data_IF_807650190943
#
_entry.id   IF_807650190943
#
_cell.length_a   1.000
_cell.length_b   1.000
_cell.length_c   1.000
_cell.angle_alpha   90.00
_cell.angle_beta   90.00
_cell.angle_gamma   90.00
#
_symmetry.space_group_name_H-M   'P 1'
#
loop_
_entity.id
_entity.type
_entity.pdbx_description
1 polymer ?
#
# COMPACT_ATOMS: atom_id res chain seq x y z
N UNK A 1 6.37 -21.45 -3.81
CA UNK A 1 6.42 -20.09 -3.32
C UNK A 1 8.10 -19.20 -3.56
N UNK A 2 9.35 -19.71 -3.41
CA UNK A 2 10.38 -19.00 -3.43
C UNK A 2 10.79 -19.47 -4.64
N UNK A 3 10.83 -20.82 -4.99
CA UNK A 3 11.24 -21.16 -6.50
C UNK A 3 10.34 -20.93 -7.40
N UNK A 4 9.31 -20.45 -7.33
CA UNK A 4 8.78 -19.83 -8.75
C UNK A 4 8.85 -18.10 -8.70
N UNK A 5 9.20 -17.43 -7.57
CA UNK A 5 9.84 -16.16 -7.60
C UNK A 5 11.11 -15.60 -8.11
N UNK A 6 11.88 -16.92 -7.75
CA UNK A 6 13.35 -16.82 -8.66
C UNK A 6 14.20 -16.97 -9.98
N UNK A 7 12.61 -17.65 -10.67
CA UNK A 7 12.43 -18.01 -11.95
C UNK A 7 12.05 -16.67 -12.82
N UNK A 8 11.18 -15.94 -11.82
CA UNK A 8 10.41 -14.71 -12.54
C UNK A 8 11.27 -13.64 -12.93
N UNK A 9 11.21 -12.65 -14.03
CA UNK A 9 12.09 -11.53 -14.44
C UNK A 9 12.35 -10.46 -13.44
N UNK A 10 13.40 -9.70 -12.85
CA UNK A 10 13.67 -8.92 -12.38
C UNK A 10 12.40 -7.80 -11.94
N UNK A 11 11.73 -7.58 -12.82
CA UNK A 11 10.09 -7.05 -13.12
C UNK A 11 9.19 -6.90 -11.96
N UNK A 12 9.05 -8.54 -12.14
CA UNK A 12 8.24 -9.38 -11.60
C UNK A 12 8.18 -9.74 -9.86
N UNK A 13 9.44 -9.72 -9.75
CA UNK A 13 10.24 -9.89 -8.12
C UNK A 13 9.96 -8.68 -7.95
N UNK A 14 10.15 -7.58 -8.37
CA UNK A 14 9.90 -5.88 -7.75
C UNK A 14 9.17 -5.67 -7.70
N UNK A 15 7.93 -5.70 -8.70
CA UNK A 15 6.70 -5.70 -8.74
C UNK A 15 5.81 -6.34 -7.33
N UNK A 16 6.31 -7.79 -6.98
CA UNK A 16 5.83 -7.98 -6.14
C UNK A 16 5.85 -8.18 -5.22
N UNK A 17 7.56 -7.67 -4.39
CA UNK A 17 8.00 -7.19 -3.43
C UNK A 17 7.11 -5.66 -3.43
N UNK A 18 7.15 -4.97 -3.80
CA UNK A 18 6.35 -3.58 -3.92
C UNK A 18 4.83 -4.18 -3.39
N UNK A 19 3.94 -4.95 -4.31
CA UNK A 19 2.60 -4.90 -3.87
C UNK A 19 2.81 -6.22 -1.86
N UNK A 20 3.80 -6.48 -1.87
CA UNK A 20 3.80 -7.05 -0.31
C UNK A 20 3.56 -6.28 1.11
N UNK A 21 4.58 -5.19 0.68
CA UNK A 21 4.77 -4.16 1.17
C UNK A 21 3.24 -3.03 1.51
N UNK A 22 2.88 -2.94 0.28
CA UNK A 22 1.52 -2.04 0.29
C UNK A 22 -0.09 -2.95 0.96
N UNK A 23 0.12 -4.02 1.10
CA UNK A 23 -1.02 -5.26 1.11
C UNK A 23 -0.48 -5.03 2.56
N UNK A 24 0.81 -4.95 3.30
CA UNK A 24 0.75 -5.25 4.57
C UNK A 24 0.77 -3.93 5.27
N UNK A 25 1.35 -2.58 5.01
CA UNK A 25 1.73 -1.73 5.54
C UNK A 25 0.64 -1.34 4.86
N UNK A 26 0.35 -0.61 3.88
CA UNK A 26 -0.96 -0.11 3.63
C UNK A 26 -2.50 -0.25 3.92
N UNK A 27 -2.68 -1.64 3.90
CA UNK A 27 -3.60 -2.00 4.74
C UNK A 27 -4.26 -2.16 6.51
N UNK A 28 -2.47 -2.17 7.21
CA UNK A 28 -2.80 -1.97 8.01
C UNK A 28 -3.23 -0.64 8.74
N UNK A 29 -3.24 0.22 8.03
CA UNK A 29 -3.78 1.59 8.37
C UNK A 29 -5.13 1.83 8.51
N UNK A 30 -5.85 1.09 8.14
CA UNK A 30 -7.26 0.65 8.52
C UNK A 30 -8.05 0.35 9.78
N UNK A 31 -7.26 -0.92 9.65
CA UNK A 31 -7.50 -1.60 11.47
C UNK A 31 -7.11 -0.47 12.19
N UNK A 32 -5.72 0.00 12.07
CA UNK A 32 -4.91 0.51 13.04
C UNK A 32 -5.88 1.83 13.86
N UNK A 33 -6.86 2.77 12.17
CA UNK A 33 -7.71 3.34 12.35
C UNK A 33 -9.00 3.76 13.10
N UNK A 34 -9.17 2.16 12.99
CA UNK A 34 -10.44 2.03 13.72
C UNK A 34 -9.92 1.46 15.02
N UNK A 35 -9.08 1.14 15.52
CA UNK A 35 -8.72 0.68 17.15
C UNK A 35 -8.40 2.62 17.57
N UNK A 36 -7.50 3.42 17.17
CA UNK A 36 -7.73 4.88 17.67
C UNK A 36 -9.12 5.47 17.52
N UNK A 37 -9.82 5.31 16.64
CA UNK A 37 -11.24 6.13 16.74
C UNK A 37 -11.54 5.82 17.67
N UNK A 38 -12.20 4.30 18.18
CA UNK A 38 -13.06 3.55 18.75
C UNK A 38 -12.62 3.29 20.29
N UNK A 39 -11.08 2.54 20.48
CA UNK A 39 -10.76 2.16 21.41
C UNK A 39 -9.64 3.28 22.34
N UNK A 40 -9.70 4.64 22.23
CA UNK A 40 -8.98 5.49 22.76
C UNK A 40 -10.25 6.24 24.23
N UNK A 41 -11.67 6.08 23.98
CA UNK A 41 -12.57 6.41 25.35
C UNK A 41 -12.90 7.92 24.27
N UNK A 42 -12.51 8.43 23.23
CA UNK A 42 -12.36 9.54 22.44
C UNK A 42 -14.64 9.63 22.67
N UNK A 43 -15.15 10.71 22.40
CA UNK A 43 -16.40 10.82 22.08
C UNK A 43 -16.44 10.72 20.51
N UNK A 44 -18.11 10.68 20.31
CA UNK A 44 -18.30 10.03 18.81
C UNK A 44 -17.50 10.86 18.16
N UNK A 45 -18.42 12.19 17.93
CA UNK A 45 -17.43 13.06 17.17
C UNK A 45 -16.05 13.05 17.13
N UNK A 46 -15.04 12.95 17.92
CA UNK A 46 -13.52 12.93 17.95
C UNK A 46 -13.19 11.28 16.84
N UNK A 47 -14.03 10.39 17.47
CA UNK A 47 -13.63 9.47 16.86
C UNK A 47 -14.19 9.58 15.45
N UNK A 48 -15.49 9.98 15.19
CA UNK A 48 -15.74 10.19 13.70
C UNK A 48 -13.85 11.28 12.99
N UNK A 49 -14.19 12.20 13.44
CA UNK A 49 -13.13 12.97 12.34
C UNK A 49 -11.87 12.14 12.98
N UNK A 50 -11.27 11.46 13.41
CA UNK A 50 -9.73 10.68 13.32
C UNK A 50 -9.73 9.49 12.42
N UNK A 51 -11.39 8.78 11.92
CA UNK A 51 -11.48 7.98 11.12
C UNK A 51 -11.35 8.57 10.23
N UNK A 52 -11.79 9.75 9.63
CA UNK A 52 -12.13 10.33 8.09
C UNK A 52 -10.42 10.66 8.02
N UNK A 53 -9.74 11.24 8.67
CA UNK A 53 -8.55 11.49 8.43
C UNK A 53 -7.31 10.32 8.42
N UNK A 54 -7.70 9.23 8.75
CA UNK A 54 -6.87 7.76 9.09
C UNK A 54 -7.58 7.36 7.72
N UNK A 55 -8.50 6.63 7.40
CA UNK A 55 -9.01 6.89 6.05
C UNK A 55 -8.84 7.19 4.76
N UNK A 56 -8.44 8.83 4.46
CA UNK A 56 -8.51 9.41 3.70
C UNK A 56 -6.83 9.18 3.26
N UNK A 57 -5.92 9.06 4.90
CA UNK A 57 -4.63 8.59 4.53
C UNK A 57 -4.29 7.38 4.34
N UNK A 58 -5.10 6.13 4.54
CA UNK A 58 -4.96 5.17 3.98
C UNK A 58 -5.19 5.18 2.58
N UNK A 59 -6.08 6.02 1.98
CA UNK A 59 -6.67 5.92 0.76
C UNK A 59 -5.11 6.74 -0.27
N UNK A 60 -4.75 7.62 0.53
CA UNK A 60 -3.42 7.88 -0.43
C UNK A 60 -2.53 7.31 -0.70
N UNK A 61 -1.94 6.32 0.19
CA UNK A 61 -1.25 5.85 0.65
C UNK A 61 -1.67 4.04 -0.67
N UNK A 62 -2.57 3.57 -0.28
CA UNK A 62 -3.31 2.03 -0.72
C UNK A 62 -4.03 2.84 -2.25
N UNK A 63 -4.11 3.81 -2.98
CA UNK A 63 -4.38 3.96 -4.13
C UNK A 63 -3.12 5.10 -5.07
N UNK A 64 -3.31 6.34 -4.49
CA UNK A 64 -2.34 6.97 -5.06
C UNK A 64 -0.76 6.65 -5.19
N UNK A 65 -0.07 6.37 -4.01
CA UNK A 65 1.64 5.79 -3.96
C UNK A 65 1.58 4.51 -4.66
N UNK A 66 0.75 3.55 -4.67
CA UNK A 66 0.46 2.64 -5.38
C UNK A 66 0.80 2.37 -6.75
N UNK A 67 -0.37 3.15 -7.21
CA UNK A 67 -0.37 3.58 -8.37
C UNK A 67 0.86 4.13 -9.29
N UNK A 68 1.23 5.31 -8.30
CA UNK A 68 2.75 5.74 -8.85
C UNK A 68 3.79 4.42 -9.16
N UNK A 69 3.79 3.68 -7.56
CA UNK A 69 4.79 2.53 -7.60
C UNK A 69 4.83 1.72 -9.30
N UNK A 70 3.38 1.08 -9.08
CA UNK A 70 3.36 -0.04 -10.16
C UNK A 70 3.41 0.62 -11.95
N UNK A 71 3.08 2.45 -12.02
CA UNK A 71 3.15 2.98 -12.97
C UNK A 71 4.83 2.81 -13.34
N UNK A 72 5.61 3.60 -11.94
CA UNK A 72 7.29 3.38 -12.18
C UNK A 72 8.13 2.15 -12.65
N UNK A 73 7.53 1.16 -12.04
CA UNK A 73 8.13 -0.01 -12.17
C UNK A 73 7.85 -0.80 -13.83
N UNK A 74 6.34 -0.56 -14.12
CA UNK A 74 6.41 -0.53 -15.55
C UNK A 74 7.10 0.30 -16.53
N UNK A 75 7.18 1.55 -16.39
CA UNK A 75 8.31 2.34 -17.24
C UNK A 75 9.56 1.92 -17.28
N UNK A 76 9.91 1.71 -15.85
CA UNK A 76 11.56 1.00 -15.73
C UNK A 76 11.83 -0.19 -16.81
N UNK A 77 10.91 -0.99 -16.58
CA UNK A 77 10.33 -2.51 -17.33
C UNK A 77 10.79 -2.20 -18.90
N UNK A 78 10.01 -1.30 -19.45
CA UNK A 78 9.76 -0.60 -20.70
C UNK A 78 10.95 -0.08 -21.25
N UNK A 79 11.65 0.64 -20.53
CA UNK A 79 13.00 1.51 -20.75
C UNK A 79 13.58 -0.06 -21.02
N UNK A 80 13.92 -0.85 -20.00
CA UNK A 80 15.21 -2.03 -20.19
C UNK A 80 14.62 -2.55 -21.27
N UNK A 81 13.39 -2.59 -21.59
CA UNK A 81 13.03 -3.74 -22.82
C UNK A 81 13.42 -3.08 -24.00
N UNK A 82 13.92 -1.44 -24.46
CA UNK A 82 13.67 -0.71 -25.46
C UNK A 82 15.51 -0.70 -25.74
N UNK A 83 16.19 -1.18 -24.71
CA UNK A 83 17.61 -0.90 -24.31
C UNK A 83 18.04 -2.29 -25.03
#
# INVERSE_FOLDING_TARGET
GKVASDQAPESVQSAFSTMRWIVTIGWAIYPLGYFMGYFTGAGPEASAASLNIIYNLADVINKIAFGVIIWNVAVTETDKAKA
#
